data_IF_052033444970
#
_entry.id   IF_052033444970
#
_cell.length_a   1.000
_cell.length_b   1.000
_cell.length_c   1.000
_cell.angle_alpha   90.00
_cell.angle_beta   90.00
_cell.angle_gamma   90.00
#
_symmetry.space_group_name_H-M   'P 1'
#
loop_
_entity.id
_entity.type
_entity.pdbx_description
1 polymer ?
#
# COMPACT_ATOMS: atom_id res chain seq x y z
N UNK A 1 -17.91 6.18 11.53
CA UNK A 1 -17.42 4.52 11.30
C UNK A 1 -16.43 3.95 10.74
N UNK A 2 -16.09 2.83 11.22
CA UNK A 2 -14.80 2.53 10.66
C UNK A 2 -14.88 1.10 9.98
N UNK A 3 -14.31 0.93 8.48
CA UNK A 3 -14.09 0.06 8.14
C UNK A 3 -13.36 -0.61 8.25
N UNK A 4 -13.79 -2.21 8.24
CA UNK A 4 -13.09 -3.16 8.02
C UNK A 4 -11.74 -3.02 7.16
N UNK A 5 -10.37 -3.76 7.88
CA UNK A 5 -9.03 -3.66 6.76
C UNK A 5 -9.10 -4.78 6.51
N UNK A 6 -8.59 -5.10 4.77
CA UNK A 6 -8.41 -6.55 4.71
C UNK A 6 -7.20 -6.05 3.89
N UNK A 7 -6.17 -7.34 4.26
CA UNK A 7 -5.05 -7.09 2.97
C UNK A 7 -4.64 -7.88 2.29
N UNK A 8 -4.56 -7.58 0.70
CA UNK A 8 -4.41 -8.93 -0.17
C UNK A 8 -3.35 -9.40 -0.29
N UNK A 9 -2.99 -10.84 -0.81
CA UNK A 9 -1.50 -11.57 -0.70
C UNK A 9 -0.68 -10.38 -1.38
N UNK A 10 -0.50 -9.68 -2.38
CA UNK A 10 0.21 -8.94 -3.00
C UNK A 10 0.89 -8.12 -1.95
N UNK A 11 -0.23 -7.17 -1.24
CA UNK A 11 0.28 -6.57 0.17
C UNK A 11 1.34 -6.86 0.94
N UNK A 12 0.47 -8.46 1.42
CA UNK A 12 1.21 -8.86 2.47
C UNK A 12 2.61 -9.04 1.86
N UNK A 13 2.84 -9.32 0.99
CA UNK A 13 3.90 -9.48 0.13
C UNK A 13 5.28 -8.96 -0.13
N UNK A 14 4.30 -7.32 -0.69
CA UNK A 14 5.00 -6.38 -1.27
C UNK A 14 5.84 -5.66 0.37
N UNK A 15 4.95 -5.74 1.14
CA UNK A 15 5.60 -5.51 2.82
C UNK A 15 6.62 -6.10 3.48
N UNK A 16 6.43 -6.80 2.98
CA UNK A 16 7.03 -8.38 3.78
C UNK A 16 8.87 -7.84 2.75
N UNK A 17 8.49 -7.82 1.34
CA UNK A 17 10.07 -7.30 0.68
C UNK A 17 10.43 -6.34 1.02
N UNK A 18 9.79 -4.87 1.36
CA UNK A 18 10.22 -3.92 1.87
C UNK A 18 10.86 -4.12 3.36
N UNK A 19 10.75 -4.60 3.87
CA UNK A 19 11.00 -5.07 5.36
C UNK A 19 12.63 -5.88 5.43
N UNK A 20 11.96 -7.00 4.23
CA UNK A 20 13.50 -7.85 4.79
C UNK A 20 14.64 -7.13 3.87
N UNK A 21 14.71 -6.15 3.00
CA UNK A 21 15.62 -5.38 2.09
C UNK A 21 16.11 -4.56 3.27
N UNK A 22 14.88 -3.83 4.09
CA UNK A 22 15.47 -2.76 4.93
C UNK A 22 16.27 -3.20 6.47
N UNK A 23 15.66 -4.60 6.43
CA UNK A 23 16.62 -5.26 7.67
C UNK A 23 17.92 -5.38 7.20
N UNK A 24 18.20 -6.15 5.84
CA UNK A 24 19.86 -6.28 5.29
C UNK A 24 20.57 -5.49 5.09
N UNK A 25 20.26 -4.09 4.47
CA UNK A 25 20.71 -3.13 3.91
C UNK A 25 21.23 -1.87 5.40
N UNK A 26 20.11 -1.65 6.56
CA UNK A 26 19.81 -0.55 6.87
C UNK A 26 19.70 -1.36 8.15
N UNK A 27 19.43 -2.25 9.09
CA UNK A 27 19.69 -3.09 10.04
C UNK A 27 17.48 -3.43 10.86
N UNK A 28 17.38 -3.70 11.65
CA UNK A 28 16.65 -3.79 12.21
C UNK A 28 15.22 -2.84 13.24
N UNK A 29 16.59 -2.13 13.20
CA UNK A 29 15.52 -0.70 13.74
C UNK A 29 14.55 0.24 12.69
N UNK A 30 14.91 0.55 11.84
CA UNK A 30 14.73 0.96 11.00
C UNK A 30 13.14 0.51 10.22
N UNK A 31 13.31 -1.24 10.20
CA UNK A 31 12.43 -2.01 9.29
C UNK A 31 11.42 -1.83 10.52
N UNK A 32 11.64 -2.21 11.72
CA UNK A 32 10.61 -2.02 13.03
C UNK A 32 9.79 -0.46 12.50
N UNK A 33 10.62 0.63 12.29
CA UNK A 33 10.25 1.86 12.31
C UNK A 33 9.28 1.71 11.23
N UNK A 34 9.64 1.32 9.82
CA UNK A 34 8.60 1.80 9.36
C UNK A 34 7.43 0.80 9.18
N UNK A 35 7.11 -0.49 9.38
CA UNK A 35 6.68 -1.30 9.74
C UNK A 35 5.36 -0.84 10.83
N UNK A 36 6.06 -0.10 11.85
CA UNK A 36 5.01 1.22 12.52
C UNK A 36 4.06 2.11 11.41
N UNK A 37 4.79 3.22 11.28
CA UNK A 37 4.14 3.79 9.79
C UNK A 37 3.54 3.22 9.08
N UNK A 38 3.68 1.92 8.87
CA UNK A 38 2.98 1.50 7.41
C UNK A 38 1.41 1.32 8.35
N UNK A 39 1.84 0.38 9.72
CA UNK A 39 0.69 -0.42 10.50
C UNK A 39 -0.11 1.20 10.39
N UNK A 40 0.24 2.01 11.18
CA UNK A 40 -0.63 3.11 11.77
C UNK A 40 -1.40 4.31 10.73
N UNK A 41 -0.35 4.01 9.23
CA UNK A 41 -1.08 4.76 8.52
C UNK A 41 -2.51 4.42 8.07
N UNK A 42 -2.43 2.40 7.92
CA UNK A 42 -3.28 1.84 7.58
C UNK A 42 -4.60 1.62 8.54
N UNK A 43 -4.16 1.49 9.99
CA UNK A 43 -4.93 2.09 10.90
C UNK A 43 -6.17 3.50 10.77
N UNK A 44 -5.02 4.59 9.97
CA UNK A 44 -5.83 6.33 10.26
C UNK A 44 -6.89 5.71 8.67
N UNK A 45 -6.69 4.85 8.45
CA UNK A 45 -7.70 5.22 6.54
C UNK A 45 -8.74 4.25 6.86
N UNK A 46 -9.03 3.67 8.14
CA UNK A 46 -10.42 2.79 8.58
C UNK A 46 -11.36 4.19 9.04
N UNK A 47 -11.14 5.12 9.76
CA UNK A 47 -11.77 6.72 9.81
C UNK A 47 -11.72 7.63 8.80
N UNK A 48 -10.71 7.50 7.75
CA UNK A 48 -11.10 8.12 6.94
C UNK A 48 -9.77 7.38 5.44
N UNK A 49 -10.91 7.33 4.63
CA UNK A 49 -11.27 6.35 3.78
C UNK A 49 -10.59 7.09 2.45
N UNK A 50 -10.98 8.10 2.68
CA UNK A 50 -11.23 9.01 0.92
C UNK A 50 -10.20 10.03 1.50
N UNK A 51 -9.01 9.80 2.19
CA UNK A 51 -8.29 11.11 3.19
C UNK A 51 -7.04 10.94 1.38
N UNK A 52 -7.15 9.98 0.41
CA UNK A 52 -5.70 10.26 -0.31
C UNK A 52 -6.46 10.17 -1.89
N UNK A 53 -5.52 10.66 -2.31
CA UNK A 53 -6.16 10.66 -3.78
C UNK A 53 -6.11 9.55 -4.81
N UNK A 54 -6.83 9.47 -6.02
CA UNK A 54 -7.19 8.43 -6.49
C UNK A 54 -5.81 8.89 -7.56
N UNK A 55 -4.91 7.06 -7.62
CA UNK A 55 -3.94 7.24 -8.83
C UNK A 55 -3.96 6.90 -9.76
N UNK A 56 -3.46 7.76 -10.79
CA UNK A 56 -3.55 7.93 -12.32
C UNK A 56 -3.68 6.11 -12.60
N UNK A 57 -2.95 5.35 -12.43
CA UNK A 57 -3.42 3.75 -12.93
C UNK A 57 -4.67 3.21 -12.82
N UNK A 58 -5.83 3.87 -12.32
CA UNK A 58 -7.28 3.40 -12.26
C UNK A 58 -7.84 3.82 -13.25
N UNK A 59 -7.54 4.67 -13.96
CA UNK A 59 -8.43 4.59 -15.83
C UNK A 59 -7.41 3.39 -16.54
N UNK A 60 -6.68 3.24 -16.15
CA UNK A 60 -6.10 1.67 -16.71
C UNK A 60 -7.10 0.45 -16.62
N UNK A 61 -7.06 0.35 -15.32
CA UNK A 61 -7.61 -0.80 -15.04
C UNK A 61 -8.59 -0.78 -14.71
N UNK A 62 -9.73 -0.07 -14.86
CA UNK A 62 -10.94 0.57 -14.00
C UNK A 62 -11.29 0.29 -12.70
N UNK A 63 -10.42 0.48 -11.99
CA UNK A 63 -10.73 0.29 -10.16
C UNK A 63 -10.28 1.54 -9.84
N UNK A 64 -11.03 1.81 -9.09
CA UNK A 64 -10.60 3.06 -8.07
C UNK A 64 -9.27 3.31 -7.44
N UNK A 65 -8.26 2.82 -7.47
CA UNK A 65 -6.90 2.73 -6.17
C UNK A 65 -6.60 4.09 -6.07
N UNK A 66 -6.32 4.15 -5.15
CA UNK A 66 -6.03 5.33 -4.17
C UNK A 66 -4.60 5.19 -3.04
N UNK A 67 -3.84 6.22 -3.24
CA UNK A 67 -2.75 6.08 -2.93
C UNK A 67 -2.20 7.12 -1.60
N UNK A 68 -1.86 6.50 -0.62
CA UNK A 68 -1.50 7.31 0.80
C UNK A 68 0.36 7.22 0.77
N UNK A 69 0.69 8.63 0.55
CA UNK A 69 2.13 8.21 1.09
C UNK A 69 2.68 8.05 3.01
N UNK A 70 2.96 7.43 3.05
CA UNK A 70 3.57 6.89 4.51
C UNK A 70 4.90 7.82 4.84
N UNK A 71 5.63 8.18 3.90
CA UNK A 71 7.21 8.82 3.83
C UNK A 71 7.45 9.01 2.35
N UNK A 72 8.89 9.51 2.24
CA UNK A 72 8.93 9.80 0.58
C UNK A 72 9.17 8.78 -0.19
N UNK A 73 9.11 7.49 0.31
CA UNK A 73 9.66 6.38 -0.33
C UNK A 73 8.62 5.20 -0.30
N UNK A 74 7.61 5.08 0.54
CA UNK A 74 6.45 4.35 0.71
C UNK A 74 5.06 4.64 0.27
N UNK A 75 4.25 3.85 -0.11
CA UNK A 75 2.78 4.36 -0.60
C UNK A 75 1.99 3.30 -0.75
N UNK A 76 1.15 3.59 0.37
CA UNK A 76 0.09 2.20 0.73
C UNK A 76 -0.90 2.54 -0.72
N UNK A 77 -1.27 1.54 -1.64
CA UNK A 77 -2.11 1.46 -2.82
C UNK A 77 -3.17 0.48 -1.80
N UNK A 78 -4.31 1.46 -2.05
CA UNK A 78 -5.64 0.48 -1.43
C UNK A 78 -7.14 0.69 -2.41
N UNK A 79 -8.31 0.19 -2.31
CA UNK A 79 -9.32 0.06 -2.83
C UNK A 79 -10.37 0.49 -1.28
N UNK A 80 -11.25 1.64 -1.60
CA UNK A 80 -12.52 1.42 -0.69
C UNK A 80 -13.94 1.09 -1.58
N UNK A 81 -14.62 0.10 -0.51
CA UNK A 81 -16.19 0.17 -0.97
C UNK A 81 -16.74 0.32 0.48
N UNK A 82 -18.07 -0.16 0.82
CA UNK A 82 -19.03 0.46 1.44
C UNK A 82 -18.45 0.10 2.81
N UNK A 83 -17.82 -1.21 2.76
CA UNK A 83 -17.89 -1.64 4.30
C UNK A 83 -16.01 -2.28 4.47
N UNK A 84 -15.32 -1.93 3.63
CA UNK A 84 -14.28 -2.43 3.68
C UNK A 84 -12.80 -1.53 2.85
N UNK A 85 -12.00 -1.25 3.75
CA UNK A 85 -10.30 -0.80 2.95
C UNK A 85 -9.92 -2.41 2.47
N UNK A 86 -9.50 -2.12 1.56
CA UNK A 86 -8.57 -3.20 1.00
C UNK A 86 -6.98 -2.76 0.41
N UNK A 87 -6.46 -3.24 1.27
CA UNK A 87 -4.78 -2.90 0.96
C UNK A 87 -4.18 -3.90 -0.07
N UNK A 88 -3.72 -3.02 -1.06
CA UNK A 88 -3.92 -3.87 -2.80
C UNK A 88 -2.29 -4.05 -2.90
N UNK A 89 -1.67 -2.99 -2.06
CA UNK A 89 0.00 -3.16 -2.68
C UNK A 89 0.41 -2.37 -1.39
N UNK A 90 1.61 -2.52 -0.83
CA UNK A 90 2.82 -1.37 -0.30
C UNK A 90 3.49 -1.01 -1.60
N UNK A 91 3.99 0.10 -2.35
CA UNK A 91 4.38 0.67 -3.14
C UNK A 91 5.99 1.38 -2.55
N UNK A 92 6.84 0.63 -2.98
CA UNK A 92 8.26 1.67 -3.02
C UNK A 92 8.28 2.40 -4.53
N UNK A 93 8.40 4.36 -4.16
CA UNK A 93 8.12 5.01 -5.13
C UNK A 93 8.76 5.13 -6.20
N UNK A 94 9.83 4.30 -5.85
CA UNK A 94 10.89 4.36 -7.46
C UNK A 94 10.18 2.96 -8.44
N UNK A 95 9.44 2.11 -7.89
CA UNK A 95 8.60 1.04 -8.45
C UNK A 95 8.11 1.26 -9.58
N UNK A 96 7.76 1.12 -11.05
CA UNK A 96 6.92 1.63 -11.74
C UNK A 96 5.62 1.32 -11.72
N UNK A 97 4.46 1.80 -12.19
CA UNK A 97 2.99 1.14 -11.97
C UNK A 97 2.95 -0.04 -12.66
N UNK A 98 3.53 0.31 -14.07
CA UNK A 98 3.81 -0.96 -14.62
C UNK A 98 3.67 -2.51 -13.97
N UNK A 99 4.92 -2.07 -13.34
CA UNK A 99 5.59 -3.54 -12.69
C UNK A 99 4.86 -3.46 -11.51
N UNK A 100 4.63 -2.79 -10.94
CA UNK A 100 3.33 -2.90 -9.30
C UNK A 100 1.97 -3.72 -9.98
N UNK A 101 1.26 -3.28 -11.12
CA UNK A 101 0.39 -3.81 -11.43
C UNK A 101 0.27 -5.30 -11.97
N UNK A 102 1.46 -5.54 -12.75
CA UNK A 102 2.36 -6.94 -12.75
C UNK A 102 1.99 -8.24 -11.22
N UNK A 103 2.84 -7.19 -10.51
CA UNK A 103 3.19 -8.15 -9.20
C UNK A 103 2.02 -7.78 -8.56
N UNK A 104 0.21 -7.61 -8.81
CA UNK A 104 -0.41 -7.12 -8.25
C UNK A 104 -1.55 -8.29 -8.95
N UNK A 105 -0.77 -9.04 -9.94
CA UNK A 105 -1.76 -9.83 -11.20
C UNK A 105 -2.27 -9.52 -12.27
N UNK A 106 -2.69 -7.96 -12.45
CA UNK A 106 -3.20 -7.45 -13.81
C UNK A 106 -2.17 -8.05 -15.46
N UNK A 107 -2.98 -8.19 -16.45
CA UNK A 107 -2.40 -8.32 -17.47
C UNK A 107 -2.49 -7.13 -17.63
N UNK A 108 -1.24 -6.63 -18.52
CA UNK A 108 -0.94 -5.19 -19.35
C UNK A 108 -0.57 -5.33 -20.39
#
# INVERSE_FOLDING_TARGET
MNLEIRWSAPALLSLADILEYTVIEHGERLALKIRRQVMSAVQRLSFSPFSAPVEPISEKVGIEFRGLLVNKKIKIIYTVSDTTISIEYIKNTYLSDLTMLEKMGYAI
#
